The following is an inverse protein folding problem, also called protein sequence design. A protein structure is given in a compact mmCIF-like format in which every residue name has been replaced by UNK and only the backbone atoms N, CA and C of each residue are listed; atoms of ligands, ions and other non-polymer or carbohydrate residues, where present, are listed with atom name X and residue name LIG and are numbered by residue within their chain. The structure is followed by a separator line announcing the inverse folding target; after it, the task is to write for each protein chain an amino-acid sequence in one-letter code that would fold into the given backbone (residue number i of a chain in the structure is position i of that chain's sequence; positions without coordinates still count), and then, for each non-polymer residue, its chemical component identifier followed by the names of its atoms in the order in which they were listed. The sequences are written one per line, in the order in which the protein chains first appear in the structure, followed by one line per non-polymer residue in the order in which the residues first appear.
data_IF_140425716381
#
_entry.id   IF_140425716381
#
_cell.length_a   1.000
_cell.length_b   1.000
_cell.length_c   1.000
_cell.angle_alpha   90.00
_cell.angle_beta   90.00
_cell.angle_gamma   90.00
#
_symmetry.space_group_name_H-M   'P 1'
#
loop_
_entity.id
_entity.type
_entity.pdbx_description
1 polymer ?
#
# COMPACT_ATOMS: atom_id res chain seq x y z
N UNK A 1 16.49 -5.06 27.49
CA UNK A 1 15.81 -5.07 28.94
C UNK A 1 15.06 -6.21 28.81
N UNK A 2 14.76 -6.93 29.87
CA UNK A 2 14.02 -8.21 29.57
C UNK A 2 12.52 -8.25 29.76
N UNK A 3 11.98 -8.74 29.14
CA UNK A 3 10.38 -8.68 29.58
C UNK A 3 9.53 -10.19 29.29
N UNK A 4 8.44 -10.35 29.84
CA UNK A 4 7.16 -10.83 29.63
C UNK A 4 6.14 -10.75 28.54
N UNK A 5 5.61 -11.70 28.17
CA UNK A 5 4.26 -11.31 27.41
C UNK A 5 3.17 -12.02 27.58
N UNK A 6 1.72 -11.12 27.92
CA UNK A 6 0.97 -12.11 28.86
C UNK A 6 -0.25 -12.05 27.32
N UNK A 7 -0.39 -12.95 26.81
CA UNK A 7 -1.51 -13.01 25.79
C UNK A 7 -2.91 -13.59 26.91
N UNK A 8 -4.51 -12.91 25.84
CA UNK A 8 -5.54 -14.03 26.03
C UNK A 8 -5.69 -14.13 24.47
N UNK A 9 -5.98 -15.61 23.96
CA UNK A 9 -6.12 -16.07 22.80
C UNK A 9 -7.36 -17.29 22.48
N UNK A 10 -8.51 -17.11 22.34
CA UNK A 10 -9.90 -17.54 22.42
C UNK A 10 -10.09 -17.90 23.81
N UNK A 11 -9.84 -16.54 24.94
CA UNK A 11 -10.85 -16.66 25.70
C UNK A 11 -9.85 -17.57 27.04
N UNK A 12 -8.39 -17.59 26.80
CA UNK A 12 -7.34 -18.57 27.55
C UNK A 12 -6.06 -17.47 27.70
N UNK A 13 -5.65 -17.83 28.88
CA UNK A 13 -4.43 -16.44 29.37
C UNK A 13 -3.43 -17.46 28.99
N UNK A 14 -2.31 -17.08 28.27
CA UNK A 14 -0.87 -17.76 27.91
C UNK A 14 0.07 -16.75 28.76
N UNK A 15 1.40 -17.15 29.32
CA UNK A 15 2.49 -16.18 29.37
C UNK A 15 3.87 -16.68 28.36
N UNK A 16 4.18 -15.81 28.02
CA UNK A 16 5.35 -16.25 26.78
C UNK A 16 6.66 -14.80 27.35
N UNK A 17 8.19 -15.69 26.92
CA UNK A 17 9.10 -14.53 27.47
C UNK A 17 8.96 -13.31 26.38
N UNK A 18 9.24 -13.53 25.24
CA UNK A 18 9.00 -12.58 24.12
C UNK A 18 7.89 -13.04 23.22
N UNK A 19 7.81 -12.40 22.07
CA UNK A 19 6.96 -12.65 21.49
C UNK A 19 7.61 -13.57 20.11
N UNK A 20 7.20 -15.08 20.06
CA UNK A 20 8.01 -15.69 19.41
C UNK A 20 8.57 -16.61 20.31
N UNK A 21 8.60 -16.94 21.23
CA UNK A 21 9.27 -17.47 22.42
C UNK A 21 8.28 -18.65 23.02
N UNK A 22 8.54 -19.93 23.63
CA UNK A 22 8.20 -20.49 24.36
C UNK A 22 7.47 -20.07 25.25
N UNK A 23 6.07 -21.02 25.76
CA UNK A 23 5.29 -20.26 26.50
C UNK A 23 4.42 -21.04 27.53
N UNK A 24 3.82 -20.98 28.12
CA UNK A 24 3.15 -21.65 29.04
C UNK A 24 1.28 -21.08 28.99
N UNK A 25 0.22 -21.86 29.23
CA UNK A 25 -1.11 -21.54 29.21
C UNK A 25 -0.94 -21.82 31.25
N UNK A 26 -2.08 -20.53 31.25
CA UNK A 26 -2.32 -20.36 32.63
C UNK A 26 -3.49 -20.67 33.00
N UNK A 27 -3.57 -21.56 33.73
CA UNK A 27 -4.60 -21.95 34.44
C UNK A 27 -5.84 -21.24 35.01
N UNK A 28 -7.38 -20.89 34.61
CA UNK A 28 -8.33 -20.30 35.45
C UNK A 28 -8.60 -19.98 37.13
N UNK A 29 -7.54 -20.96 37.04
CA UNK A 29 -7.64 -21.47 39.25
C UNK A 29 -6.47 -20.54 39.55
N UNK A 30 -5.74 -19.99 38.84
CA UNK A 30 -4.19 -19.56 39.11
C UNK A 30 -4.71 -18.04 40.17
N UNK A 31 -3.93 -18.07 41.31
CA UNK A 31 -4.34 -16.96 41.68
C UNK A 31 -3.35 -15.34 41.63
N UNK A 32 -3.33 -14.62 42.25
CA UNK A 32 -2.59 -13.59 41.54
C UNK A 32 -1.24 -13.66 41.45
N UNK A 33 -0.64 -14.01 43.09
CA UNK A 33 0.90 -14.40 42.65
C UNK A 33 1.19 -15.28 42.35
N UNK A 34 0.63 -16.49 42.00
CA UNK A 34 0.97 -17.52 41.38
C UNK A 34 0.74 -16.90 39.68
N UNK A 35 0.48 -16.29 39.16
CA UNK A 35 0.42 -15.25 38.02
C UNK A 35 1.83 -14.49 37.92
N UNK A 36 2.03 -13.80 38.70
CA UNK A 36 3.05 -12.84 38.90
C UNK A 36 4.29 -13.97 38.83
N UNK A 37 4.37 -14.97 40.37
CA UNK A 37 5.37 -15.71 39.75
C UNK A 37 5.58 -16.69 38.27
N UNK A 38 4.87 -16.89 37.51
CA UNK A 38 5.05 -17.49 36.14
C UNK A 38 5.47 -16.10 35.56
N UNK A 39 4.89 -14.77 35.27
CA UNK A 39 5.70 -13.66 34.13
C UNK A 39 6.76 -13.37 34.81
N UNK A 40 7.80 -13.34 36.03
CA UNK A 40 8.84 -13.19 36.32
C UNK A 40 9.65 -14.23 36.16
N UNK A 41 9.16 -15.79 35.80
CA UNK A 41 9.47 -16.99 35.26
C UNK A 41 10.16 -16.66 34.09
N UNK A 42 9.08 -16.25 33.06
CA UNK A 42 9.31 -15.82 31.74
C UNK A 42 10.14 -15.31 31.43
N UNK A 43 9.61 -13.90 32.44
CA UNK A 43 10.94 -12.59 31.88
C UNK A 43 12.52 -12.69 31.79
N UNK A 44 12.50 -14.14 33.06
CA UNK A 44 14.40 -14.26 32.82
C UNK A 44 14.39 -15.30 31.47
N UNK A 45 13.47 -15.69 31.14
CA UNK A 45 13.73 -17.03 30.01
C UNK A 45 14.43 -16.19 29.02
N UNK A 46 15.49 -15.70 28.69
CA UNK A 46 16.17 -15.03 27.63
C UNK A 46 16.19 -15.86 26.40
N UNK A 47 14.99 -15.32 25.75
CA UNK A 47 15.22 -15.80 24.10
C UNK A 47 16.36 -15.63 23.49
N UNK A 48 17.81 -16.59 23.13
CA UNK A 48 18.44 -16.31 22.34
C UNK A 48 17.89 -15.45 20.79
N UNK A 49 18.16 -14.70 20.63
CA UNK A 49 17.93 -13.76 19.81
C UNK A 49 18.25 -14.56 17.99
N UNK A 50 17.07 -15.89 17.34
CA UNK A 50 17.69 -15.87 16.51
C UNK A 50 17.88 -14.89 15.09
N UNK A 51 18.75 -14.22 15.29
CA UNK A 51 19.47 -13.63 13.70
C UNK A 51 18.69 -14.08 12.54
N UNK A 52 18.40 -13.61 11.54
CA UNK A 52 17.27 -13.54 10.22
C UNK A 52 18.21 -15.07 10.08
N UNK A 53 19.23 -15.14 9.48
CA UNK A 53 20.12 -16.27 8.83
C UNK A 53 20.86 -17.30 9.41
N UNK A 54 19.99 -18.17 10.59
CA UNK A 54 19.89 -19.47 10.89
C UNK A 54 19.80 -20.35 10.29
N UNK A 55 20.19 -21.23 9.69
CA UNK A 55 19.62 -22.53 9.16
C UNK A 55 18.07 -22.96 9.96
N UNK A 56 17.35 -23.30 8.59
CA UNK A 56 16.13 -23.80 9.06
C UNK A 56 16.00 -24.74 9.94
N UNK A 57 16.09 -24.94 11.54
CA UNK A 57 15.47 -25.76 12.33
C UNK A 57 13.81 -26.23 11.77
N UNK A 58 13.69 -27.90 11.92
CA UNK A 58 12.60 -28.25 11.28
C UNK A 58 11.34 -27.28 12.55
N UNK A 59 11.04 -26.67 13.77
CA UNK A 59 10.56 -26.19 13.93
C UNK A 59 11.31 -25.65 15.21
N UNK A 60 10.16 -24.14 15.48
CA UNK A 60 10.90 -23.31 16.21
C UNK A 60 9.99 -23.32 18.02
N UNK A 61 10.79 -22.52 18.58
CA UNK A 61 10.15 -22.68 20.43
C UNK A 61 8.79 -21.78 19.81
N UNK A 62 8.55 -21.13 19.15
CA UNK A 62 7.57 -20.24 19.04
C UNK A 62 6.26 -21.39 18.43
N UNK A 63 6.89 -22.52 17.17
CA UNK A 63 5.92 -23.07 16.68
C UNK A 63 5.43 -24.21 17.70
N UNK A 64 6.30 -24.90 18.61
CA UNK A 64 6.11 -25.93 19.41
C UNK A 64 5.20 -25.28 20.88
N UNK A 65 5.32 -23.76 21.04
CA UNK A 65 4.29 -23.15 21.76
C UNK A 65 2.59 -22.91 20.72
N UNK A 66 2.32 -22.70 19.86
CA UNK A 66 1.49 -22.84 19.20
C UNK A 66 0.40 -23.56 19.00
N UNK A 67 1.25 -24.50 18.80
CA UNK A 67 0.87 -26.15 17.67
C UNK A 67 0.37 -27.03 19.08
N UNK A 68 1.34 -27.18 20.11
CA UNK A 68 1.02 -28.08 21.49
C UNK A 68 0.64 -27.73 22.90
N UNK A 69 0.76 -26.29 22.56
CA UNK A 69 0.30 -25.27 24.20
C UNK A 69 -0.90 -24.66 23.71
N UNK A 70 -0.92 -23.81 22.67
CA UNK A 70 -2.52 -23.23 22.60
C UNK A 70 -3.04 -24.15 21.70
N UNK A 71 -2.44 -25.46 20.67
CA UNK A 71 -3.71 -26.14 20.06
C UNK A 71 -3.92 -25.92 18.67
N UNK A 72 -3.04 -24.78 18.31
CA UNK A 72 -3.07 -23.75 16.68
C UNK A 72 -2.22 -23.75 16.03
N UNK A 73 -2.55 -23.93 14.76
CA UNK A 73 -1.15 -23.70 13.86
C UNK A 73 -0.46 -22.24 13.92
N UNK A 74 1.16 -22.06 14.22
CA UNK A 74 1.67 -20.75 14.26
C UNK A 74 0.93 -19.44 14.12
N UNK A 75 1.09 -19.72 12.28
CA UNK A 75 0.28 -18.50 11.41
C UNK A 75 -1.32 -17.81 12.14
N UNK A 76 -2.07 -18.92 12.95
CA UNK A 76 -3.43 -18.55 12.95
C UNK A 76 -3.13 -18.19 14.66
N UNK A 77 -2.38 -18.05 15.54
CA UNK A 77 -2.10 -17.41 16.84
C UNK A 77 -2.01 -15.64 17.00
N UNK A 78 -3.04 -15.36 16.81
CA UNK A 78 -3.54 -14.47 17.12
C UNK A 78 -3.75 -13.85 18.05
N UNK A 79 -3.19 -13.57 19.26
CA UNK A 79 -4.20 -12.93 20.39
C UNK A 79 -5.02 -11.73 20.82
N UNK A 80 -6.21 -12.58 21.05
CA UNK A 80 -7.25 -11.09 21.55
C UNK A 80 -6.49 -9.73 22.22
N UNK A 81 -5.88 -10.06 23.16
CA UNK A 81 -5.46 -8.96 24.39
C UNK A 81 -3.85 -9.30 24.23
N UNK A 82 -2.85 -8.41 24.68
CA UNK A 82 -1.50 -8.53 25.20
C UNK A 82 -1.10 -7.78 26.06
N UNK A 83 -0.69 -8.18 26.90
CA UNK A 83 0.64 -7.24 28.07
C UNK A 83 1.93 -6.71 28.03
N UNK A 84 2.56 -6.32 28.26
CA UNK A 84 3.83 -6.30 28.23
C UNK A 84 3.92 -6.00 29.96
N UNK A 85 4.91 -7.02 30.87
CA UNK A 85 5.64 -6.63 31.81
C UNK A 85 6.54 -6.96 32.13
N UNK A 86 8.15 -6.05 32.38
CA UNK A 86 8.89 -5.99 32.75
C UNK A 86 9.33 -4.98 33.98
N UNK A 87 11.04 -5.40 34.79
CA UNK A 87 11.55 -4.72 35.48
C UNK A 87 12.06 -3.15 35.27
N UNK A 88 11.71 -2.28 36.25
CA UNK A 88 12.50 -1.13 36.48
C UNK A 88 12.84 -0.34 37.78
N UNK A 89 14.45 -0.13 38.32
CA UNK A 89 14.34 0.27 39.22
C UNK A 89 13.50 -0.71 40.31
N UNK A 90 13.73 -1.86 39.89
CA UNK A 90 12.98 -2.95 41.33
C UNK A 90 11.53 -3.06 41.12
N UNK A 91 10.77 -1.94 40.70
CA UNK A 91 9.46 -2.02 40.16
C UNK A 91 8.96 -2.54 38.92
N UNK A 92 7.78 -2.94 38.97
CA UNK A 92 7.15 -4.24 37.94
C UNK A 92 6.64 -2.40 37.30
N UNK A 93 6.40 -2.68 35.81
CA UNK A 93 6.10 -1.74 34.32
C UNK A 93 4.90 -3.02 33.37
N UNK A 94 3.74 -2.44 33.30
CA UNK A 94 2.57 -2.94 32.82
C UNK A 94 2.34 -2.26 31.75
N UNK A 95 3.05 -2.72 30.85
CA UNK A 95 2.64 -2.28 29.28
C UNK A 95 1.65 -2.92 28.65
N UNK A 96 0.07 -1.57 28.32
CA UNK A 96 -1.32 -2.04 27.97
C UNK A 96 -1.55 -2.47 26.26
N UNK A 97 0.03 -1.63 25.32
CA UNK A 97 -0.19 -1.20 24.59
C UNK A 97 1.33 -1.93 23.63
N UNK A 98 1.94 -2.52 23.52
CA UNK A 98 2.81 -3.14 23.10
C UNK A 98 3.46 -2.97 21.90
N UNK A 99 2.60 -2.59 20.77
CA UNK A 99 2.78 -1.79 19.80
C UNK A 99 3.21 0.14 19.67
N UNK A 100 2.30 0.34 20.87
CA UNK A 100 2.97 2.14 20.96
C UNK A 100 3.84 2.22 21.72
N UNK A 101 4.98 2.62 21.36
CA UNK A 101 6.05 2.70 22.30
C UNK A 101 6.47 3.74 23.19
N UNK A 102 5.21 4.84 22.76
CA UNK A 102 5.08 6.17 23.84
C UNK A 102 3.83 5.58 24.72
N UNK A 103 3.09 5.29 24.70
CA UNK A 103 2.27 4.64 25.69
C UNK A 103 3.02 4.12 27.04
N UNK A 104 2.30 5.11 28.03
CA UNK A 104 2.64 5.01 29.33
C UNK A 104 2.38 3.64 30.01
N UNK A 105 3.46 2.98 30.46
CA UNK A 105 3.42 1.78 31.07
C UNK A 105 3.12 1.97 32.45
N UNK A 106 2.47 1.33 33.51
CA UNK A 106 2.04 1.28 34.71
C UNK A 106 2.81 0.93 35.53
N UNK A 107 3.32 1.69 36.75
CA UNK A 107 4.53 0.96 37.54
C UNK A 107 3.84 0.54 39.00
N UNK A 108 4.13 -0.69 38.90
CA UNK A 108 3.20 -1.36 40.04
C UNK A 108 4.88 -1.74 40.99
N UNK A 109 3.97 -2.34 42.01
CA UNK A 109 5.24 -2.23 43.19
C UNK A 109 5.80 -4.02 43.11
N UNK A 110 7.43 -3.84 43.93
CA UNK A 110 7.61 -5.29 43.37
C UNK A 110 6.94 -6.21 43.78
N UNK A 111 5.98 -6.72 44.21
CA UNK A 111 5.05 -7.45 44.84
C UNK A 111 4.37 -8.52 43.62
N UNK A 112 4.95 -9.80 43.44
CA UNK A 112 4.28 -10.38 42.86
C UNK A 112 2.97 -10.48 42.48
N UNK A 113 2.00 -10.47 43.33
CA UNK A 113 0.61 -10.44 43.74
C UNK A 113 0.40 -9.51 43.84
N UNK A 114 0.84 -8.08 43.28
CA UNK A 114 0.58 -6.77 42.76
C UNK A 114 0.71 -6.92 41.27
N UNK A 115 1.62 -6.96 40.94
CA UNK A 115 2.23 -7.72 39.18
C UNK A 115 1.27 -8.07 38.79
N UNK A 116 0.51 -9.84 38.96
CA UNK A 116 -0.16 -10.69 38.48
C UNK A 116 -1.79 -10.19 38.60
N UNK A 117 -2.38 -9.22 39.21
CA UNK A 117 -3.22 -8.38 39.70
C UNK A 117 -3.91 -7.24 38.93
N UNK A 118 -2.72 -6.61 38.61
CA UNK A 118 -2.30 -5.42 37.55
C UNK A 118 -2.65 -6.26 36.42
N UNK A 119 -1.85 -7.31 36.02
CA UNK A 119 -2.23 -7.70 34.57
C UNK A 119 -3.27 -7.82 34.33
N UNK A 120 -3.93 -9.28 35.29
CA UNK A 120 -5.36 -8.75 35.11
C UNK A 120 -6.11 -7.80 34.67
N UNK A 121 -5.83 -6.99 35.95
CA UNK A 121 -6.70 -5.66 35.43
C UNK A 121 -6.86 -4.76 33.93
N UNK A 122 -5.60 -4.76 33.62
CA UNK A 122 -5.62 -4.62 32.64
C UNK A 122 -6.01 -5.08 31.41
N UNK A 123 -6.03 -6.43 31.24
CA UNK A 123 -6.70 -7.58 30.61
C UNK A 123 -8.41 -7.15 30.87
N UNK A 124 -8.36 -7.21 31.46
CA UNK A 124 -9.80 -7.06 32.20
C UNK A 124 -10.74 -5.40 31.14
N UNK A 125 -9.80 -4.71 31.16
CA UNK A 125 -10.15 -3.42 30.80
C UNK A 125 -10.18 -3.42 29.18
N UNK A 126 -9.26 -3.90 28.72
CA UNK A 126 -8.88 -4.07 27.47
C UNK A 126 -10.14 -4.63 26.70
N UNK A 127 -10.33 -4.00 25.47
CA UNK A 127 -11.26 -4.47 24.41
C UNK A 127 -10.16 -5.67 23.62
N UNK A 128 -10.79 -6.57 23.75
CA UNK A 128 -10.36 -7.77 22.39
C UNK A 128 -10.06 -7.08 21.39
N UNK A 129 -8.94 -7.43 20.75
CA UNK A 129 -8.73 -7.04 19.50
C UNK A 129 -8.64 -8.18 18.48
N UNK A 130 -9.52 -8.77 17.90
CA UNK A 130 -10.25 -9.52 17.47
C UNK A 130 -9.33 -9.77 15.39
N UNK A 131 -8.54 -10.08 15.49
CA UNK A 131 -7.16 -10.01 14.38
C UNK A 131 -8.26 -10.56 13.11
N UNK A 132 -7.52 -10.40 11.73
CA UNK A 132 -8.32 -10.63 10.78
C UNK A 132 -7.56 -12.39 10.41
N UNK A 133 -8.09 -13.21 10.05
CA UNK A 133 -7.92 -14.64 10.21
C UNK A 133 -7.74 -15.28 8.64
N UNK A 134 -8.88 -14.45 8.06
CA UNK A 134 -9.22 -14.80 6.26
C UNK A 134 -9.51 -13.40 5.87
N UNK A 135 -9.13 -13.19 4.63
CA UNK A 135 -9.65 -11.92 3.47
C UNK A 135 -9.97 -12.58 2.39
N UNK A 136 -10.71 -11.50 2.28
CA UNK A 136 -11.32 -11.56 0.58
C UNK A 136 -11.23 -9.93 0.44
N UNK A 137 -11.23 -9.51 -1.00
CA UNK A 137 -11.34 -7.84 -1.40
C UNK A 137 -12.18 -8.37 -2.88
N UNK A 138 -13.01 -7.38 -2.93
CA UNK A 138 -13.65 -7.20 -3.65
C UNK A 138 -13.53 -5.92 -4.34
N UNK A 139 -13.32 -6.23 -6.28
CA UNK A 139 -12.94 -4.98 -6.80
C UNK A 139 -13.93 -4.90 -7.87
N UNK A 140 -14.23 -3.54 -8.15
CA UNK A 140 -14.81 -3.55 -9.60
C UNK A 140 -14.45 -3.04 -10.97
N UNK A 141 -14.64 -3.78 -12.04
CA UNK A 141 -14.36 -3.19 -13.86
C UNK A 141 -14.71 -2.07 -13.96
N UNK A 142 -14.02 -1.36 -14.80
CA UNK A 142 -15.36 -0.68 -15.92
C UNK A 142 -16.16 -0.52 -16.35
N UNK A 143 -15.39 -2.12 -17.06
CA UNK A 143 -17.30 -2.93 -17.74
C UNK A 143 -18.41 -3.52 -16.32
N UNK A 144 -18.67 -3.32 -15.42
CA UNK A 144 -18.90 -3.69 -14.39
C UNK A 144 -18.94 -4.84 -13.39
N UNK A 145 -18.12 -5.66 -13.69
CA UNK A 145 -17.73 -6.72 -13.39
C UNK A 145 -17.33 -6.90 -12.32
N UNK A 146 -17.54 -7.81 -11.42
CA UNK A 146 -16.81 -7.82 -10.05
C UNK A 146 -15.86 -8.79 -10.06
N UNK A 147 -14.70 -8.71 -9.47
CA UNK A 147 -13.70 -9.29 -9.63
C UNK A 147 -13.08 -9.64 -7.84
N UNK A 148 -13.02 -11.09 -7.52
CA UNK A 148 -13.13 -11.32 -5.83
C UNK A 148 -11.80 -12.31 -5.76
N UNK A 149 -11.06 -11.56 -4.98
CA UNK A 149 -9.40 -12.02 -4.72
C UNK A 149 -8.83 -12.38 -3.15
N UNK A 150 -8.55 -13.42 -2.70
CA UNK A 150 -7.37 -13.22 -1.70
C UNK A 150 -6.52 -12.26 -1.11
N UNK A 151 -6.60 -12.18 -0.15
CA UNK A 151 -5.34 -11.01 0.43
C UNK A 151 -4.67 -11.75 1.14
N UNK A 152 -3.64 -11.81 0.96
CA UNK A 152 -2.33 -12.10 2.36
C UNK A 152 -1.78 -11.51 2.52
N UNK A 153 -1.77 -10.83 4.01
CA UNK A 153 -0.23 -9.93 4.38
C UNK A 153 -0.85 -8.76 4.07
N UNK A 154 -2.21 -8.06 3.43
CA UNK A 154 -2.49 -7.16 2.61
C UNK A 154 -2.57 -6.65 1.55
N UNK A 155 -2.23 -7.88 0.39
CA UNK A 155 -1.93 -8.07 -0.78
C UNK A 155 -3.18 -8.64 -1.40
N UNK A 156 -4.19 -8.21 -2.30
CA UNK A 156 -4.80 -8.90 -3.15
C UNK A 156 -3.92 -10.07 -4.04
N UNK A 157 -4.14 -11.60 -4.28
CA UNK A 157 -3.53 -12.01 -4.80
C UNK A 157 -4.46 -13.48 -5.42
N UNK A 158 -3.62 -14.48 -6.19
CA UNK A 158 -4.58 -15.12 -6.94
C UNK A 158 -5.39 -16.70 -5.66
N UNK A 159 -6.34 -17.05 -6.49
CA UNK A 159 -6.87 -16.86 -7.89
C UNK A 159 -8.09 -15.65 -7.56
N UNK A 160 -7.98 -15.26 -8.83
CA UNK A 160 -8.63 -14.05 -9.35
C UNK A 160 -10.33 -14.91 -9.49
N UNK A 161 -11.36 -14.09 -9.31
CA UNK A 161 -12.61 -14.77 -9.74
C UNK A 161 -13.26 -13.27 -10.13
N UNK A 162 -14.33 -13.83 -11.76
CA UNK A 162 -14.90 -12.81 -11.91
C UNK A 162 -16.50 -12.73 -11.81
N UNK A 163 -17.40 -12.43 -11.38
CA UNK A 163 -18.70 -12.42 -11.31
C UNK A 163 -18.99 -11.51 -12.26
N UNK A 164 -20.50 -11.70 -12.89
CA UNK A 164 -21.69 -10.39 -13.53
C UNK A 164 -21.94 -10.61 -12.52
N UNK A 165 -22.55 -8.86 -11.90
CA UNK A 165 -22.98 -8.40 -11.01
C UNK A 165 -24.71 -8.41 -11.24
N UNK A 166 -24.96 -8.36 -12.72
CA UNK A 166 -26.33 -8.38 -13.59
C UNK A 166 -26.99 -9.45 -13.76
N UNK A 167 -26.48 -10.64 -13.37
CA UNK A 167 -26.37 -12.17 -13.40
C UNK A 167 -26.95 -12.51 -12.02
N UNK A 168 -28.29 -12.07 -11.62
CA UNK A 168 -29.14 -12.51 -10.40
C UNK A 168 -28.80 -13.54 -9.57
N UNK A 169 -28.54 -14.14 -8.78
CA UNK A 169 -27.73 -15.61 -8.23
C UNK A 169 -27.04 -15.30 -7.14
N UNK A 170 -26.54 -16.64 -6.41
CA UNK A 170 -25.95 -17.08 -5.33
C UNK A 170 -24.58 -17.06 -5.22
N UNK A 171 -23.87 -16.22 -6.85
CA UNK A 171 -22.11 -16.15 -7.09
C UNK A 171 -21.54 -16.26 -6.14
N UNK A 172 -21.84 -14.85 -5.29
CA UNK A 172 -21.31 -13.58 -4.94
C UNK A 172 -20.78 -14.78 -3.36
N UNK A 173 -21.70 -15.04 -2.44
CA UNK A 173 -21.09 -15.89 -1.28
C UNK A 173 -20.64 -16.71 -1.51
N UNK A 174 -20.74 -17.65 -2.96
CA UNK A 174 -19.66 -19.04 -2.92
C UNK A 174 -18.28 -18.79 -3.65
N UNK A 175 -18.32 -17.35 -4.41
CA UNK A 175 -16.87 -17.00 -5.00
C UNK A 175 -16.36 -16.06 -3.52
N UNK A 176 -16.59 -15.56 -2.65
CA UNK A 176 -16.05 -14.64 -1.38
C UNK A 176 -15.86 -16.30 -0.25
N UNK A 177 -16.54 -17.35 0.04
CA UNK A 177 -16.09 -18.54 1.05
C UNK A 177 -15.00 -19.02 0.69
N UNK A 178 -14.51 -19.15 -1.52
CA UNK A 178 -13.97 -19.44 -2.00
C UNK A 178 -12.36 -19.14 -1.66
N UNK A 179 -12.67 -17.41 -1.99
CA UNK A 179 -11.36 -16.74 -1.69
C UNK A 179 -11.09 -16.18 -0.02
N UNK A 180 -11.97 -16.57 0.91
CA UNK A 180 -11.61 -16.48 1.88
C UNK A 180 -10.65 -18.37 1.99
N UNK A 181 -11.10 -19.23 1.93
CA UNK A 181 -10.25 -20.38 1.79
C UNK A 181 -9.21 -20.18 1.13
N UNK A 182 -9.00 -19.71 -0.16
CA UNK A 182 -7.46 -19.01 -0.98
C UNK A 182 -6.64 -18.57 -0.20
N UNK A 183 -7.26 -17.01 1.09
CA UNK A 183 -6.50 -16.41 1.37
C UNK A 183 -5.54 -17.19 2.86
N UNK A 184 -6.10 -18.51 3.09
CA UNK A 184 -5.61 -19.53 4.15
C UNK A 184 -4.02 -20.09 3.45
N UNK A 185 -3.88 -19.46 2.27
CA UNK A 185 -2.46 -20.21 1.89
C UNK A 185 -1.28 -19.34 1.98
N UNK A 186 0.00 -20.12 1.92
CA UNK A 186 1.13 -18.46 1.56
C UNK A 186 1.06 -17.97 0.19
N UNK A 187 1.55 -17.30 0.86
CA UNK A 187 1.80 -15.48 -0.07
C UNK A 187 2.69 -16.27 -0.85
N UNK A 188 3.70 -16.77 -0.86
CA UNK A 188 4.54 -17.41 -2.09
C UNK A 188 3.86 -18.66 -3.25
N UNK A 189 2.31 -19.44 -2.40
CA UNK A 189 1.86 -20.09 -3.22
C UNK A 189 0.96 -19.58 -3.94
N UNK A 190 0.49 -18.30 -3.74
CA UNK A 190 -0.61 -17.55 -4.40
C UNK A 190 0.08 -17.31 -5.62
N UNK A 191 -1.02 -17.21 -7.19
CA UNK A 191 -0.19 -16.48 -7.73
C UNK A 191 -0.32 -14.94 -7.55
N UNK A 192 0.93 -14.39 -8.48
CA UNK A 192 0.92 -12.97 -7.71
C UNK A 192 -0.59 -11.99 -8.62
N UNK A 193 -0.66 -10.84 -8.43
CA UNK A 193 -1.78 -9.96 -8.73
C UNK A 193 -1.91 -9.98 -10.24
N UNK A 194 -1.18 -10.02 -11.14
CA UNK A 194 -1.34 -9.16 -12.42
C UNK A 194 -1.54 -11.01 -13.02
N UNK A 195 -1.03 -11.98 -12.82
CA UNK A 195 -1.04 -13.60 -12.96
C UNK A 195 -2.33 -13.90 -12.63
N UNK A 196 -2.94 -13.47 -11.28
CA UNK A 196 -4.53 -13.97 -11.46
C UNK A 196 -5.38 -13.17 -11.95
N UNK A 197 -4.98 -11.64 -12.16
CA UNK A 197 -5.91 -11.04 -13.13
C UNK A 197 -5.97 -11.62 -14.52
N UNK A 198 -4.89 -11.53 -15.29
CA UNK A 198 -4.50 -12.68 -16.35
C UNK A 198 -5.27 -13.78 -16.69
N UNK A 199 -5.29 -14.74 -16.15
CA UNK A 199 -5.56 -15.74 -15.75
C UNK A 199 -7.46 -15.78 -16.08
N UNK A 200 -8.19 -14.52 -15.34
CA UNK A 200 -9.47 -14.12 -15.97
C UNK A 200 -9.74 -13.14 -16.64
N UNK A 201 -8.64 -12.98 -17.58
CA UNK A 201 -8.66 -11.72 -18.62
C UNK A 201 -9.19 -10.27 -18.27
N UNK A 202 -8.65 -9.90 -17.04
CA UNK A 202 -8.81 -8.93 -16.44
C UNK A 202 -7.86 -7.83 -16.47
N UNK A 203 -7.43 -6.71 -17.44
CA UNK A 203 -6.34 -5.86 -16.76
C UNK A 203 -6.14 -5.28 -15.68
N UNK A 204 -5.27 -5.21 -15.28
CA UNK A 204 -4.69 -4.32 -13.69
C UNK A 204 -5.27 -2.66 -13.93
N UNK A 205 -4.68 -2.44 -15.03
CA UNK A 205 -5.70 -1.10 -15.35
C UNK A 205 -7.18 -0.60 -15.47
N UNK A 206 -7.62 -1.45 -15.29
CA UNK A 206 -9.40 -1.82 -15.62
C UNK A 206 -10.18 -2.25 -14.13
N UNK A 207 -9.21 -1.92 -13.15
CA UNK A 207 -9.78 -2.52 -11.66
C UNK A 207 -9.93 -0.69 -11.44
N UNK A 208 -10.86 -0.88 -10.49
CA UNK A 208 -12.05 0.23 -10.01
C UNK A 208 -10.66 0.70 -8.54
N UNK A 209 -10.31 1.78 -8.05
CA UNK A 209 -9.56 2.18 -7.09
C UNK A 209 -10.91 2.35 -5.69
N UNK A 210 -11.78 1.72 -5.66
CA UNK A 210 -12.79 1.39 -4.39
C UNK A 210 -12.66 -0.04 -4.52
N UNK A 211 -12.99 -0.36 -3.50
CA UNK A 211 -12.68 -1.93 -2.38
C UNK A 211 -13.75 -2.10 -1.71
N UNK A 212 -14.22 -3.23 -1.75
CA UNK A 212 -14.78 -4.00 -0.57
C UNK A 212 -14.26 -5.75 0.25
N UNK A 213 -13.50 -5.03 1.67
CA UNK A 213 -13.06 -6.04 2.15
C UNK A 213 -13.85 -6.53 2.80
N UNK A 214 -13.90 -8.05 2.71
CA UNK A 214 -14.57 -8.91 4.02
C UNK A 214 -13.42 -9.66 4.57
N UNK A 215 -13.34 -9.36 5.93
CA UNK A 215 -12.27 -9.61 6.95
C UNK A 215 -13.12 -10.96 8.24
N UNK A 216 -12.36 -12.17 7.87
CA UNK A 216 -13.41 -13.00 8.50
C UNK A 216 -11.97 -12.70 10.00
N UNK A 217 -12.72 -12.56 11.47
CA UNK A 217 -12.02 -11.98 12.74
C UNK A 217 -11.93 -13.71 13.37
N UNK A 218 -10.94 -13.67 14.22
CA UNK A 218 -10.82 -14.81 15.03
C UNK A 218 -11.95 -14.92 16.36
N UNK A 219 -12.72 -14.08 16.54
CA UNK A 219 -14.22 -14.31 16.86
C UNK A 219 -15.37 -15.20 16.42
N UNK A 220 -15.14 -15.09 14.96
CA UNK A 220 -15.74 -16.12 14.26
C UNK A 220 -16.77 -15.33 13.61
N UNK A 221 -16.92 -13.61 13.93
CA UNK A 221 -17.69 -12.62 13.08
C UNK A 221 -16.89 -12.49 11.57
N UNK A 222 -17.59 -11.85 10.62
CA UNK A 222 -17.41 -11.19 9.52
C UNK A 222 -17.37 -9.68 9.58
N UNK A 223 -16.13 -8.35 9.42
CA UNK A 223 -15.94 -7.48 9.04
C UNK A 223 -15.97 -6.99 7.63
N UNK A 224 -17.07 -5.94 7.12
CA UNK A 224 -17.23 -5.64 5.96
C UNK A 224 -16.95 -4.26 6.26
N UNK A 225 -16.13 -3.84 5.49
CA UNK A 225 -15.37 -2.47 5.44
C UNK A 225 -15.68 -1.67 3.55
N UNK A 226 -15.56 -0.80 3.27
CA UNK A 226 -15.24 -0.11 2.34
C UNK A 226 -14.26 1.00 2.26
N UNK A 227 -13.64 0.40 1.28
CA UNK A 227 -12.00 1.73 1.30
C UNK A 227 -11.82 2.22 -0.22
N UNK A 228 -10.91 3.43 -0.35
CA UNK A 228 -9.92 3.82 -1.62
C UNK A 228 -8.85 3.34 -1.15
N UNK A 229 -8.25 2.66 -2.49
CA UNK A 229 -7.07 2.09 -2.97
C UNK A 229 -6.10 3.00 -2.32
N UNK A 230 -6.44 4.73 -2.63
CA UNK A 230 -5.56 5.58 -3.03
C UNK A 230 -4.58 5.61 -1.58
N UNK A 231 -5.34 5.86 -0.77
CA UNK A 231 -4.73 6.63 0.51
C UNK A 231 -4.98 5.98 2.40
N UNK A 232 -5.77 4.37 1.84
CA UNK A 232 -5.62 3.36 2.77
C UNK A 232 -6.48 4.00 3.85
N UNK A 233 -7.51 5.07 3.85
CA UNK A 233 -8.39 5.13 4.94
C UNK A 233 -9.89 4.95 4.09
N UNK A 234 -10.01 4.29 5.27
CA UNK A 234 -11.74 3.83 5.93
C UNK A 234 -12.55 4.76 5.22
N UNK A 235 -12.99 4.67 3.99
CA UNK A 235 -13.90 5.95 3.36
C UNK A 235 -15.20 5.44 3.46
N UNK A 236 -15.75 4.38 4.46
CA UNK A 236 -17.69 4.29 4.32
C UNK A 236 -17.87 4.51 5.54
N UNK A 237 -18.07 4.90 6.46
CA UNK A 237 -18.80 4.81 7.43
C UNK A 237 -18.24 3.47 8.71
N UNK A 238 -18.62 3.66 9.58
CA UNK A 238 -18.50 1.95 10.61
C UNK A 238 -18.58 1.20 9.90
N UNK A 239 -17.35 -0.03 10.30
CA UNK A 239 -17.59 -1.25 9.44
C UNK A 239 -18.84 -2.10 9.99
N UNK A 240 -19.41 -2.57 8.98
CA UNK A 240 -20.29 -3.80 9.47
C UNK A 240 -19.80 -5.27 9.96
N UNK A 241 -20.64 -5.52 11.07
CA UNK A 241 -20.43 -6.74 11.69
C UNK A 241 -20.98 -7.51 11.81
N UNK A 242 -21.06 -8.56 11.38
CA UNK A 242 -22.20 -10.03 11.88
C UNK A 242 -21.55 -11.20 11.70
N UNK A 243 -21.96 -12.30 11.71
CA UNK A 243 -21.70 -13.84 12.62
C UNK A 243 -21.21 -14.64 10.95
N UNK A 244 -19.73 -15.13 11.05
CA UNK A 244 -19.36 -15.67 9.74
C UNK A 244 -19.97 -17.04 9.18
N UNK A 245 -20.89 -17.87 10.06
CA UNK A 245 -22.31 -18.29 9.48
C UNK A 245 -23.24 -17.72 8.84
N UNK A 246 -23.26 -16.92 8.91
CA UNK A 246 -24.43 -15.95 8.49
C UNK A 246 -23.71 -14.98 6.53
N UNK A 247 -22.38 -15.78 5.90
CA UNK A 247 -22.12 -15.07 5.57
C UNK A 247 -22.98 -14.44 3.60
N UNK A 248 -24.20 -15.11 3.87
CA UNK A 248 -25.10 -14.39 2.76
C UNK A 248 -25.38 -13.25 3.29
N UNK A 249 -25.52 -12.73 4.33
CA UNK A 249 -25.74 -11.07 5.36
C UNK A 249 -24.83 -10.14 4.70
N UNK A 250 -23.44 -10.43 5.23
CA UNK A 250 -21.99 -9.91 4.69
C UNK A 250 -22.02 -9.43 3.13
N UNK A 251 -22.36 -10.55 2.39
CA UNK A 251 -22.53 -10.18 1.05
C UNK A 251 -23.64 -9.37 0.65
N UNK A 252 -24.74 -9.59 1.06
CA UNK A 252 -25.54 -8.27 0.75
C UNK A 252 -25.41 -6.87 1.37
N UNK A 253 -24.15 -7.21 2.56
CA UNK A 253 -24.16 -5.15 2.68
C UNK A 253 -22.67 -5.26 1.94
N UNK A 254 -21.89 -6.04 1.25
CA UNK A 254 -21.07 -5.72 0.12
C UNK A 254 -21.42 -5.57 -1.18
N UNK A 255 -22.80 -6.01 -1.42
CA UNK A 255 -23.39 -5.45 -2.50
C UNK A 255 -23.69 -4.26 -2.35
N UNK A 256 -24.00 -4.08 -1.42
CA UNK A 256 -24.83 -2.32 -1.31
C UNK A 256 -23.40 -1.31 -1.61
N UNK A 257 -22.37 -1.51 -0.43
CA UNK A 257 -21.47 -0.45 -0.74
C UNK A 257 -20.66 -0.56 -2.24
N UNK A 258 -20.72 -2.09 -2.91
CA UNK A 258 -20.57 -1.60 -3.97
C UNK A 258 -21.00 -0.76 -4.89
N UNK A 259 -22.40 -0.83 -4.41
CA UNK A 259 -23.08 -0.34 -5.37
C UNK A 259 -23.17 1.48 -5.43
N UNK A 260 -22.79 1.30 -4.19
CA UNK A 260 -22.00 2.97 -3.82
C UNK A 260 -21.15 3.63 -4.02
N UNK A 261 -19.91 2.70 -4.85
CA UNK A 261 -18.66 2.82 -4.94
C UNK A 261 -18.89 3.98 -6.45
N UNK A 262 -17.91 4.51 -6.47
CA UNK A 262 -17.45 5.44 -7.71
C UNK A 262 -17.33 4.33 -9.16
N UNK A 263 -18.16 4.34 -10.58
CA UNK A 263 -17.59 3.13 -11.15
C UNK A 263 -15.97 3.76 -11.35
N UNK A 264 -15.59 1.91 -11.90
CA UNK A 264 -14.19 2.49 -12.14
C UNK A 264 -14.40 3.37 -13.94
N UNK A 265 -13.14 4.19 -13.50
CA UNK A 265 -12.92 4.98 -14.94
C UNK A 265 -13.18 4.05 -15.86
N UNK A 266 -13.39 4.22 -17.01
CA UNK A 266 -13.91 3.71 -18.31
C UNK A 266 -12.15 3.27 -18.98
N UNK A 267 -11.01 4.54 -18.85
CA UNK A 267 -10.03 3.80 -19.04
C UNK A 267 -9.09 5.21 -18.53
N UNK A 268 -8.75 4.60 -17.22
CA UNK A 268 -8.06 5.28 -16.11
C UNK A 268 -6.39 5.41 -16.70
N UNK A 269 -6.45 6.53 -16.74
CA UNK A 269 -4.52 7.33 -16.85
C UNK A 269 -3.77 6.01 -15.76
N UNK A 270 -3.08 5.40 -16.61
CA UNK A 270 -1.83 4.53 -15.46
C UNK A 270 -1.10 5.76 -15.04
N UNK A 271 -0.63 6.24 -13.69
CA UNK A 271 0.96 6.53 -12.65
C UNK A 271 1.52 6.33 -13.31
N UNK A 272 2.28 7.39 -13.38
CA UNK A 272 4.38 7.21 -13.62
C UNK A 272 4.87 8.37 -12.25
N UNK A 273 5.83 8.77 -12.97
CA UNK A 273 6.77 9.90 -12.67
C UNK A 273 7.91 9.79 -11.95
N UNK A 274 8.27 8.83 -10.98
CA UNK A 274 9.39 8.30 -10.31
C UNK A 274 10.82 7.59 -11.32
N UNK A 275 11.54 7.69 -11.11
CA UNK A 275 12.77 7.11 -12.07
C UNK A 275 12.81 6.90 -13.47
N UNK A 276 12.15 8.23 -13.81
CA UNK A 276 11.37 8.84 -15.52
C UNK A 276 11.76 9.75 -15.67
N UNK A 277 11.58 10.32 -16.63
CA UNK A 277 11.53 11.69 -18.08
C UNK A 277 10.07 11.87 -18.41
N UNK A 278 9.38 13.07 -18.38
CA UNK A 278 8.10 12.99 -19.06
C UNK A 278 8.30 14.24 -19.81
N UNK A 279 7.59 14.51 -20.78
CA UNK A 279 6.92 16.07 -21.20
C UNK A 279 5.11 15.85 -20.81
N UNK A 280 5.22 17.56 -20.35
CA UNK A 280 3.25 17.67 -20.28
C UNK A 280 3.42 19.13 -21.49
N UNK A 281 2.33 18.44 -22.60
CA UNK A 281 2.07 19.22 -23.70
C UNK A 281 0.56 19.93 -23.61
N UNK A 282 0.68 21.38 -23.25
CA UNK A 282 -1.15 21.66 -23.31
C UNK A 282 -2.01 21.62 -24.23
N UNK A 283 -2.80 20.74 -24.38
CA UNK A 283 -3.71 21.14 -25.38
C UNK A 283 -3.51 20.45 -26.59
N UNK A 284 -2.22 19.59 -26.75
CA UNK A 284 -1.78 18.57 -27.81
C UNK A 284 -2.71 17.57 -28.29
N UNK A 285 -2.48 17.92 -29.47
CA UNK A 285 -2.75 16.46 -30.50
C UNK A 285 -1.79 15.46 -30.54
N UNK A 286 -2.36 14.16 -30.19
CA UNK A 286 -1.41 13.17 -29.72
C UNK A 286 -0.75 12.91 -31.62
N UNK A 287 -1.37 12.87 -32.28
CA UNK A 287 -0.63 13.04 -33.66
C UNK A 287 0.61 13.54 -33.94
N UNK A 288 0.16 15.18 -33.67
CA UNK A 288 1.28 15.93 -33.47
C UNK A 288 2.72 16.11 -32.92
N UNK A 289 1.79 15.63 -31.35
CA UNK A 289 2.89 15.11 -30.49
C UNK A 289 3.65 13.85 -30.67
N UNK A 290 3.70 13.00 -31.18
CA UNK A 290 4.28 11.96 -31.46
C UNK A 290 5.10 12.51 -32.57
N UNK A 291 4.84 13.15 -33.64
CA UNK A 291 5.89 13.15 -34.90
C UNK A 291 6.34 14.67 -33.99
N UNK A 292 6.26 15.58 -33.39
CA UNK A 292 7.09 16.65 -32.82
C UNK A 292 8.00 16.09 -32.10
N UNK A 293 8.09 15.17 -31.22
CA UNK A 293 9.05 14.23 -30.53
C UNK A 293 10.11 13.25 -31.53
N UNK A 294 9.54 13.03 -32.55
CA UNK A 294 10.24 11.80 -33.49
C UNK A 294 10.26 10.62 -33.04
N UNK A 295 8.67 10.21 -32.68
CA UNK A 295 8.18 9.10 -32.36
C UNK A 295 8.47 8.04 -33.88
N UNK A 296 9.53 6.98 -33.92
CA UNK A 296 9.36 6.08 -34.43
C UNK A 296 8.78 4.55 -34.21
N UNK A 297 7.95 3.88 -34.76
CA UNK A 297 7.45 2.82 -35.12
C UNK A 297 6.48 2.35 -34.19
N UNK A 298 5.52 4.00 -34.09
CA UNK A 298 4.35 3.96 -33.02
C UNK A 298 3.35 3.15 -33.34
N UNK A 299 3.19 1.97 -32.32
CA UNK A 299 2.00 1.40 -31.96
C UNK A 299 1.51 1.77 -31.07
N UNK A 300 -0.18 1.64 -31.48
CA UNK A 300 -1.47 1.82 -30.72
C UNK A 300 -1.51 0.81 -29.58
N UNK A 301 -1.48 1.58 -28.20
CA UNK A 301 -0.99 0.88 -27.07
C UNK A 301 -2.14 1.75 -25.80
N UNK A 302 -3.09 0.83 -24.70
CA UNK A 302 -3.34 1.98 -23.61
C UNK A 302 -2.54 2.42 -22.72
N UNK A 303 -2.70 3.03 -21.64
CA UNK A 303 -2.38 3.71 -20.42
C UNK A 303 -1.46 2.63 -20.12
N UNK A 304 -1.95 1.60 -19.47
CA UNK A 304 -1.20 0.56 -18.60
C UNK A 304 0.17 0.11 -19.93
N UNK A 305 -0.15 -0.39 -20.39
CA UNK A 305 1.41 -1.30 -21.62
C UNK A 305 2.24 -0.16 -21.86
N UNK A 306 1.53 1.07 -22.35
CA UNK A 306 2.32 2.50 -22.42
C UNK A 306 3.54 3.01 -21.55
N UNK A 307 2.59 2.76 -20.22
CA UNK A 307 3.27 3.74 -19.14
C UNK A 307 4.76 1.91 -18.80
N UNK A 308 4.28 0.74 -19.08
CA UNK A 308 5.06 -0.39 -18.76
C UNK A 308 6.40 -0.28 -20.29
N UNK A 309 5.69 0.17 -21.03
CA UNK A 309 6.57 0.39 -22.40
C UNK A 309 7.73 1.60 -22.09
N UNK A 310 7.62 2.76 -21.54
CA UNK A 310 7.74 3.57 -21.25
C UNK A 310 9.01 2.98 -19.86
N UNK A 311 8.92 2.63 -19.20
CA UNK A 311 9.99 2.35 -18.09
C UNK A 311 10.98 1.30 -18.41
N UNK A 312 10.53 0.32 -19.95
CA UNK A 312 11.38 -0.34 -20.67
C UNK A 312 11.74 0.20 -21.71
N UNK A 313 12.52 1.06 -21.73
CA UNK A 313 13.15 1.74 -22.56
C UNK A 313 12.80 2.38 -23.91
N UNK A 314 11.15 2.08 -24.05
CA UNK A 314 10.34 2.57 -25.12
C UNK A 314 9.83 4.48 -24.50
N UNK A 315 9.39 5.24 -25.66
CA UNK A 315 8.38 6.18 -25.25
C UNK A 315 7.11 6.34 -25.82
N UNK A 316 6.42 6.43 -24.48
CA UNK A 316 5.03 7.07 -25.14
C UNK A 316 4.15 8.39 -24.81
N UNK A 317 3.83 8.05 -26.13
CA UNK A 317 2.52 9.20 -25.88
C UNK A 317 1.37 9.03 -25.39
N UNK A 318 0.82 9.55 -24.60
CA UNK A 318 -0.56 9.26 -23.89
C UNK A 318 -1.78 10.27 -24.84
N UNK A 319 -2.69 9.25 -24.73
CA UNK A 319 -4.00 9.84 -25.64
C UNK A 319 -4.17 11.36 -24.29
N UNK A 320 -5.08 12.40 -24.36
CA UNK A 320 -5.38 13.85 -24.11
C UNK A 320 -6.07 13.51 -22.65
N UNK A 321 -5.96 14.37 -21.99
CA UNK A 321 -6.30 13.85 -20.53
C UNK A 321 -5.96 14.82 -19.50
N UNK A 322 -6.99 15.56 -19.36
CA UNK A 322 -7.78 17.06 -19.21
C UNK A 322 -6.87 17.96 -19.20
N UNK A 323 -6.64 17.93 -20.77
CA UNK A 323 -5.79 18.99 -21.13
C UNK A 323 -4.69 19.32 -21.78
N UNK A 324 -4.18 17.53 -21.05
CA UNK A 324 -2.33 17.34 -21.46
C UNK A 324 -2.55 16.22 -22.53
N UNK A 325 -1.49 16.26 -23.47
CA UNK A 325 -0.43 15.08 -23.65
C UNK A 325 0.28 14.75 -22.80
N UNK A 326 0.79 13.64 -22.57
CA UNK A 326 1.93 13.24 -21.95
C UNK A 326 3.25 12.27 -22.82
N UNK A 327 4.31 13.02 -23.11
CA UNK A 327 5.20 11.67 -23.44
C UNK A 327 6.29 11.46 -22.57
N UNK A 328 6.51 10.31 -21.89
CA UNK A 328 6.80 9.22 -20.94
C UNK A 328 7.67 8.55 -21.64
N UNK A 329 9.09 8.29 -20.89
CA UNK A 329 10.53 7.56 -21.15
C UNK A 329 11.52 7.80 -20.16
N UNK A 330 11.93 6.54 -19.83
CA UNK A 330 13.13 6.55 -18.51
C UNK A 330 14.18 6.95 -19.40
N UNK A 331 14.50 6.99 -20.51
CA UNK A 331 15.25 7.23 -21.99
C UNK A 331 15.33 9.03 -22.30
N UNK A 332 14.13 9.68 -21.54
CA UNK A 332 13.67 10.62 -22.52
C UNK A 332 14.83 11.64 -22.02
N UNK A 333 15.42 12.91 -22.76
CA UNK A 333 16.50 13.53 -22.28
C UNK A 333 16.50 15.01 -23.17
N UNK A 334 15.88 16.15 -22.17
CA UNK A 334 15.62 17.35 -22.88
C UNK A 334 16.10 18.47 -22.76
N UNK A 335 17.23 19.23 -23.18
CA UNK A 335 17.44 20.38 -22.33
C UNK A 335 16.60 21.56 -22.22
N UNK A 336 16.73 22.54 -21.66
CA UNK A 336 15.65 23.93 -21.69
C UNK A 336 15.92 24.39 -23.08
N UNK A 337 16.50 23.94 -24.26
CA UNK A 337 16.35 24.48 -25.72
C UNK A 337 15.27 23.68 -26.42
N UNK A 338 15.59 22.60 -26.34
CA UNK A 338 14.82 21.61 -27.16
C UNK A 338 13.35 21.44 -26.61
N UNK A 339 13.26 21.61 -25.36
CA UNK A 339 11.65 22.09 -24.51
C UNK A 339 11.18 23.37 -25.29
N UNK A 340 11.76 24.42 -25.68
CA UNK A 340 11.46 25.69 -26.02
C UNK A 340 11.49 25.22 -27.73
N UNK A 341 12.14 24.43 -28.35
CA UNK A 341 11.45 24.14 -29.48
C UNK A 341 10.29 23.34 -29.44
N UNK A 342 10.72 22.41 -29.11
CA UNK A 342 8.90 21.45 -29.06
C UNK A 342 8.02 22.59 -28.72
N UNK A 343 7.71 23.60 -27.76
CA UNK A 343 6.91 24.51 -27.47
C UNK A 343 6.55 25.51 -28.99
N UNK A 344 7.92 26.09 -29.71
CA UNK A 344 7.44 26.71 -30.85
C UNK A 344 6.85 25.95 -32.20
N UNK A 345 7.13 24.79 -32.08
CA UNK A 345 6.59 23.16 -33.19
C UNK A 345 5.26 22.90 -32.55
N UNK A 346 5.15 23.17 -31.35
CA UNK A 346 3.59 22.51 -31.22
C UNK A 346 3.18 23.92 -30.99
N UNK A 347 3.19 25.06 -31.27
CA UNK A 347 2.71 26.62 -31.00
C UNK A 347 1.38 26.31 -29.59
N UNK A 348 1.91 26.06 -28.54
CA UNK A 348 1.87 25.67 -26.97
C UNK A 348 2.66 25.69 -25.52
N UNK A 349 2.11 25.35 -24.54
CA UNK A 349 3.08 25.43 -23.78
C UNK A 349 3.57 24.01 -23.86
N UNK A 350 4.60 23.80 -23.35
CA UNK A 350 5.92 22.61 -22.59
C UNK A 350 6.43 22.41 -21.83
N UNK A 351 6.13 21.38 -21.07
CA UNK A 351 7.43 21.31 -19.71
C UNK A 351 7.56 20.24 -19.71
N UNK A 352 8.44 19.59 -19.17
CA UNK A 352 9.57 18.64 -19.10
C UNK A 352 9.87 18.92 -17.58
N UNK A 353 9.91 17.47 -17.13
CA UNK A 353 10.56 17.34 -15.77
C UNK A 353 11.08 15.48 -16.09
N UNK A 354 12.16 14.94 -14.82
CA UNK A 354 12.89 13.83 -14.81
C UNK A 354 13.34 13.78 -13.44
N UNK A 355 13.80 12.99 -12.83
CA UNK A 355 13.95 11.57 -12.02
C UNK A 355 14.55 11.02 -11.77
N UNK A 356 15.40 10.94 -11.19
CA UNK A 356 16.31 9.51 -10.54
C UNK A 356 17.48 8.96 -9.63
N UNK A 357 16.71 8.38 -8.93
CA UNK A 357 17.30 8.52 -7.41
C UNK A 357 18.44 7.67 -7.32
N UNK A 358 19.15 7.19 -8.22
CA UNK A 358 20.36 5.98 -7.91
C UNK A 358 21.74 7.45 -8.38
N UNK A 359 21.19 8.65 -8.82
CA UNK A 359 21.94 9.78 -9.35
C UNK A 359 21.69 10.94 -8.67
N UNK A 360 20.57 11.39 -7.50
CA UNK A 360 20.15 12.49 -7.10
C UNK A 360 19.67 12.85 -8.53
N UNK A 361 19.47 12.56 -9.36
CA UNK A 361 19.07 13.72 -10.61
C UNK A 361 17.06 13.94 -10.77
N UNK A 362 17.30 15.19 -10.86
CA UNK A 362 16.08 16.31 -10.62
C UNK A 362 16.09 17.61 -11.87
N UNK A 363 14.53 17.63 -12.33
CA UNK A 363 14.91 18.32 -13.30
C UNK A 363 13.81 19.00 -13.56
N UNK A 364 13.34 19.74 -14.24
CA UNK A 364 12.02 20.36 -14.61
C UNK A 364 12.50 21.95 -15.61
N UNK A 365 11.75 21.89 -16.42
CA UNK A 365 11.31 23.29 -17.81
C UNK A 365 10.20 23.15 -17.88
N UNK A 366 9.94 24.81 -18.43
CA UNK A 366 8.94 25.32 -19.01
C UNK A 366 8.98 26.49 -19.87
N UNK A 367 8.62 25.88 -20.93
CA UNK A 367 8.64 26.79 -22.47
C UNK A 367 7.27 27.43 -23.02
N UNK A 368 7.11 28.45 -23.25
CA UNK A 368 5.93 28.94 -23.91
C UNK A 368 5.96 29.65 -25.01
N UNK A 369 5.19 29.09 -26.09
CA UNK A 369 5.16 29.56 -27.39
C UNK A 369 6.92 29.95 -28.01
N UNK A 370 7.63 28.97 -27.97
CA UNK A 370 9.37 28.92 -27.99
C UNK A 370 10.06 29.57 -27.11
N UNK A 371 9.38 29.46 -25.97
CA UNK A 371 10.37 30.92 -25.39
C UNK A 371 10.64 30.04 -23.90
N UNK A 372 11.71 29.76 -23.54
CA UNK A 372 12.04 29.27 -22.61
C UNK A 372 12.21 30.29 -20.96
N UNK A 373 11.35 29.77 -20.41
CA UNK A 373 10.34 30.17 -18.82
C UNK A 373 11.08 30.72 -18.13
N UNK A 374 11.47 28.93 -17.61
CA UNK A 374 12.40 28.58 -16.88
C UNK A 374 12.72 26.68 -17.03
N UNK A 375 14.22 26.95 -16.33
CA UNK A 375 14.68 25.41 -16.46
C UNK A 375 15.33 25.21 -15.18
N UNK A 376 15.48 24.29 -13.98
CA UNK A 376 16.22 24.05 -12.89
C UNK A 376 16.69 22.32 -13.52
N UNK A 377 18.27 22.01 -13.24
CA UNK A 377 18.34 20.74 -13.10
C UNK A 377 19.14 20.74 -12.29
N UNK A 378 19.01 19.40 -11.37
CA UNK A 378 20.11 19.15 -10.04
C UNK A 378 20.58 17.69 -9.90
N UNK A 379 21.65 17.30 -10.14
CA UNK A 379 22.28 15.91 -10.29
C UNK A 379 23.76 16.20 -9.59
N UNK A 380 24.05 16.32 -8.42
CA UNK A 380 24.99 16.98 -7.82
C UNK A 380 25.72 17.92 -8.22
N UNK A 381 25.33 18.62 -9.01
CA UNK A 381 25.25 19.89 -9.89
C UNK A 381 24.15 20.87 -9.67
N UNK A 382 24.36 22.03 -9.63
CA UNK A 382 22.72 22.79 -9.89
C UNK A 382 22.81 23.88 -11.34
N UNK A 383 22.15 23.40 -11.69
CA UNK A 383 22.06 24.68 -13.28
C UNK A 383 20.60 24.99 -13.48
N UNK A 384 20.28 26.50 -13.65
CA UNK A 384 19.52 27.25 -13.92
C UNK A 384 19.42 28.08 -14.61
N UNK A 385 18.30 28.61 -15.10
CA UNK A 385 17.58 29.27 -16.10
C UNK A 385 16.31 29.67 -16.08
N UNK A 386 16.27 31.00 -16.47
CA UNK A 386 14.79 31.98 -15.86
C UNK A 386 14.85 32.61 -14.23
N UNK A 387 13.85 33.07 -14.26
CA UNK A 387 13.55 33.53 -12.81
C UNK A 387 12.25 32.23 -12.11
N UNK A 388 13.17 31.90 -10.62
CA UNK A 388 12.01 31.48 -10.33
C UNK A 388 10.47 31.67 -10.18
N UNK A 389 10.15 30.89 -10.53
CA UNK A 389 8.19 30.66 -10.35
C UNK A 389 7.93 30.73 -8.77
N UNK A 390 6.82 31.22 -8.65
CA UNK A 390 5.73 31.42 -7.47
C UNK A 390 5.48 30.19 -6.85
N UNK A 391 5.34 29.23 -7.58
CA UNK A 391 5.63 27.66 -7.15
C UNK A 391 6.83 27.16 -6.28
N UNK A 392 8.11 27.38 -7.31
CA UNK A 392 8.82 27.06 -6.58
C UNK A 392 9.41 28.00 -5.24
N UNK A 393 9.05 29.58 -5.20
CA UNK A 393 9.41 30.39 -3.86
C UNK A 393 8.47 29.32 -2.68
N UNK A 394 7.29 29.20 -3.03
CA UNK A 394 6.34 28.33 -2.24
C UNK A 394 7.23 27.26 -1.36
N UNK A 395 7.92 26.71 -2.63
CA UNK A 395 8.70 25.26 -1.97
C UNK A 395 10.00 25.28 -1.38
N UNK A 396 9.85 26.69 -1.32
CA UNK A 396 11.39 27.05 -0.82
C UNK A 396 13.02 26.99 -1.53
N UNK A 397 12.11 26.74 -2.84
CA UNK A 397 13.73 26.39 -3.96
C UNK A 397 14.39 27.50 -4.51
N UNK A 398 13.83 28.82 -4.43
CA UNK A 398 14.85 30.09 -4.95
C UNK A 398 15.87 30.98 -4.09
N UNK A 399 15.82 29.79 -2.54
CA UNK A 399 17.09 30.45 -1.83
C UNK A 399 18.40 29.43 -1.85
N UNK A 400 18.14 28.64 -2.85
CA UNK A 400 18.69 27.83 -2.93
C UNK A 400 20.52 28.10 -3.80
N UNK A 401 21.64 27.96 -2.53
CA UNK A 401 22.77 27.73 -3.42
C UNK A 401 23.59 26.16 -3.58
N UNK A 402 24.36 26.48 -4.53
CA UNK A 402 24.89 24.78 -4.69
C UNK A 402 25.31 24.25 -3.20
N UNK A 403 25.00 24.64 -2.29
CA UNK A 403 25.70 23.90 -0.91
C UNK A 403 24.46 23.73 0.22
N UNK A 404 23.27 24.25 -0.37
CA UNK A 404 21.92 24.32 0.38
C UNK A 404 20.92 23.70 -0.39
N UNK A 405 21.18 22.59 -1.53
CA UNK A 405 19.53 22.04 -2.59
C UNK A 405 19.56 21.04 -1.82
N UNK A 406 17.79 21.21 -0.90
CA UNK A 406 17.11 19.87 -0.41
C UNK A 406 16.36 19.70 -1.68
N UNK A 407 16.65 20.04 -3.34
CA UNK A 407 15.76 18.75 -3.50
C UNK A 407 15.79 17.00 -4.04
N UNK A 408 14.54 16.84 -4.10
CA UNK A 408 13.81 15.49 -3.91
C UNK A 408 13.17 15.34 -4.71
N UNK A 409 12.84 13.56 -5.55
CA UNK A 409 11.76 13.40 -6.07
C UNK A 409 10.34 13.67 -6.03
N UNK A 410 10.05 14.13 -4.44
CA UNK A 410 8.62 14.87 -4.26
C UNK A 410 9.06 15.89 -4.63
N UNK A 411 9.58 16.88 -4.38
CA UNK A 411 9.78 18.42 -5.11
C UNK A 411 9.04 18.40 -6.67
N UNK A 412 9.81 17.51 -7.25
CA UNK A 412 9.44 17.38 -8.60
C UNK A 412 7.98 17.38 -9.38
N UNK A 413 7.32 16.20 -8.19
CA UNK A 413 6.22 15.86 -8.17
C UNK A 413 5.32 16.99 -8.17
N UNK A 414 5.70 17.86 -7.08
CA UNK A 414 5.05 18.93 -6.31
C UNK A 414 4.72 20.03 -7.74
N UNK A 415 5.99 20.58 -7.94
CA UNK A 415 6.03 21.51 -9.54
C UNK A 415 5.53 21.27 -10.41
N UNK A 416 5.30 19.53 -10.91
CA UNK A 416 4.50 19.29 -12.02
C UNK A 416 2.87 19.07 -11.28
N UNK A 417 2.54 18.90 -10.47
CA UNK A 417 1.45 18.99 -9.63
C UNK A 417 0.74 20.46 -10.48
N UNK A 418 1.54 21.80 -10.08
CA UNK A 418 1.32 22.74 -10.01
C UNK A 418 1.05 23.70 -11.37
N UNK A 419 2.07 22.90 -12.42
CA UNK A 419 2.27 23.57 -13.42
C UNK A 419 1.31 22.42 -14.32
N UNK A 420 1.03 21.51 -14.20
CA UNK A 420 0.20 20.45 -15.30
C UNK A 420 -0.50 19.60 -14.32
N UNK A 421 -0.18 18.22 -13.55
CA UNK A 421 -0.81 17.36 -13.34
C UNK A 421 0.16 16.48 -12.42
N UNK A 422 0.21 16.16 -11.15
CA UNK A 422 0.82 14.97 -10.77
C UNK A 422 0.89 13.83 -11.23
N UNK A 423 1.70 13.06 -12.10
CA UNK A 423 1.70 12.05 -12.70
C UNK A 423 1.42 10.42 -11.71
N UNK A 424 1.12 11.03 -10.44
CA UNK A 424 1.25 10.02 -9.80
C UNK A 424 -0.14 9.66 -9.26
N UNK A 425 -1.18 10.91 -9.39
CA UNK A 425 -2.33 11.00 -9.57
C UNK A 425 -2.90 10.49 -10.84
N UNK A 426 -2.57 10.34 -11.91
CA UNK A 426 -3.40 10.47 -12.77
C UNK A 426 -4.42 9.57 -13.11
N UNK A 427 -4.23 8.07 -12.33
CA UNK A 427 -5.07 7.06 -12.05
C UNK A 427 -6.83 7.96 -11.59
N UNK A 428 -6.48 9.11 -10.99
CA UNK A 428 -7.73 9.69 -10.87
C UNK A 428 -8.55 10.85 -12.13
N UNK A 429 -7.35 10.67 -12.82
CA UNK A 429 -7.88 11.55 -14.11
C UNK A 429 -8.65 10.71 -15.52
N UNK A 430 -9.98 11.11 -15.86
CA UNK A 430 -10.51 10.06 -16.66
C UNK A 430 -9.65 10.38 -18.25
N UNK A 431 -9.22 9.81 -19.09
CA UNK A 431 -8.68 9.95 -20.44
C UNK A 431 -9.90 10.01 -21.93
N UNK A 432 -9.74 10.77 -22.54
CA UNK A 432 -10.27 11.82 -23.63
C UNK A 432 -10.53 10.37 -24.53
N UNK A 433 -9.62 9.96 -25.02
CA UNK A 433 -9.06 8.66 -25.97
C UNK A 433 -8.76 7.12 -25.21
N UNK A 434 -9.30 6.03 -25.58
CA UNK A 434 -8.64 4.65 -25.09
C UNK A 434 -7.37 4.22 -25.13
N UNK A 435 -6.57 5.18 -25.62
CA UNK A 435 -5.58 4.35 -26.66
C UNK A 435 -3.97 5.92 -26.92
N UNK A 436 -2.86 5.40 -26.66
CA UNK A 436 -1.53 6.42 -26.74
C UNK A 436 -0.99 6.23 -27.79
N UNK A 437 0.02 6.36 -28.06
CA UNK A 437 1.05 5.82 -29.08
C UNK A 437 2.32 5.21 -28.24
N UNK A 438 3.22 4.08 -28.59
CA UNK A 438 4.33 3.94 -27.82
C UNK A 438 4.99 2.93 -29.20
N UNK A 439 6.85 3.66 -28.90
CA UNK A 439 7.60 3.39 -30.20
C UNK A 439 8.76 3.75 -29.57
N UNK A 440 9.73 3.99 -30.36
CA UNK A 440 10.74 4.83 -30.01
C UNK A 440 11.68 5.81 -30.75
N UNK A 441 12.06 6.73 -29.71
CA UNK A 441 12.86 7.93 -30.45
C UNK A 441 13.94 7.21 -30.85
N UNK A 442 15.04 8.33 -32.06
CA UNK A 442 16.17 8.29 -32.50
C UNK A 442 16.88 8.92 -31.18
N UNK A 443 18.23 8.04 -30.78
CA UNK A 443 19.19 8.49 -29.88
C UNK A 443 20.26 9.51 -30.22
N UNK A 444 19.68 10.74 -29.79
CA UNK A 444 20.85 11.90 -30.26
C UNK A 444 21.93 12.07 -29.93
#
# INVERSE_FOLDING_TARGET
MSWAEIHVFQGRTYVTGTWGSSGVRVADTVGDADLGLLIRHHEHLRTERRYPWSPPVERTPWDVFCEEVAGVATRRYRPEKRVRAYQVDRRWQVDAKPEDRDAPARAVPGDLAALGAEVRRELALMQPRWPTLRQVVLLTTAARQLVVMPSIGGWSVGPARVLDLTAGGPALPDAVRAGLTDSDRDHTEAPAYEAALAAVSVKPGSIGRASVSLEELSDGTIRVTGAHTTDGEDVWGPPWLGRVDRLAEACVEAARLLRDLPPAPTTPAAAFGYKCCWLAVRDGRLDEVAAAVGLLGAQPVDWYDGVQAAYDEQVFVSPPTAGWVFVVGAVLSFDGLAVADLSARLGTEVQFFGTHRGSEYHEWALATGGRLVRHLRCDGTLEQQGQPTAVETDLGVPAMTEDDWDIDEDTVMRVAAAWSIDPTTLQQVESTAPAGVAGHVAAG
#
